data_IF_646650602835
#
_entry.id   IF_646650602835
#
_cell.length_a   1.000
_cell.length_b   1.000
_cell.length_c   1.000
_cell.angle_alpha   90.00
_cell.angle_beta   90.00
_cell.angle_gamma   90.00
#
_symmetry.space_group_name_H-M   'P 1'
#
loop_
_entity.id
_entity.type
_entity.pdbx_description
1 polymer ?
#
# COMPACT_ATOMS: atom_id res chain seq x y z
N UNK A 1 -7.42 -16.76 1.66
CA UNK A 1 -7.30 -15.40 2.32
C UNK A 1 -6.68 -14.84 1.55
N UNK A 2 -6.69 -13.31 1.08
CA UNK A 2 -6.10 -12.31 0.30
C UNK A 2 -4.69 -11.96 0.95
N UNK A 3 -4.52 -11.73 -0.61
CA UNK A 3 -2.59 -11.96 -0.24
C UNK A 3 -2.47 -10.29 -0.03
N UNK A 4 -1.64 -9.91 0.69
CA UNK A 4 -0.88 -8.71 0.43
C UNK A 4 0.86 -8.61 0.24
N UNK A 5 1.07 -7.53 -0.40
CA UNK A 5 2.45 -7.26 -0.76
C UNK A 5 2.35 -5.94 0.22
N UNK A 6 3.45 -5.56 1.20
CA UNK A 6 4.13 -4.87 1.80
C UNK A 6 5.43 -4.00 1.15
N UNK A 7 5.29 -2.56 0.85
CA UNK A 7 6.46 -1.74 -0.25
C UNK A 7 7.04 -0.92 1.10
N UNK A 8 7.79 -1.32 1.93
CA UNK A 8 8.26 -0.60 3.09
C UNK A 8 9.75 -0.83 3.45
N UNK A 9 10.61 0.11 3.36
CA UNK A 9 12.43 0.14 3.56
C UNK A 9 12.39 0.00 4.84
N UNK A 10 11.60 0.96 5.80
CA UNK A 10 12.14 0.63 7.49
C UNK A 10 11.60 -0.26 8.24
N UNK A 11 12.44 -1.22 8.89
CA UNK A 11 12.19 -2.17 9.04
C UNK A 11 11.28 -1.90 10.55
N UNK A 12 10.97 -1.37 11.40
CA UNK A 12 9.74 -1.31 12.42
C UNK A 12 8.47 -0.64 11.90
N UNK A 13 8.30 -0.02 10.99
CA UNK A 13 6.71 0.07 10.33
C UNK A 13 6.53 -0.87 9.51
N UNK A 14 7.53 -1.54 8.44
CA UNK A 14 7.12 -2.92 8.22
C UNK A 14 6.79 -4.08 8.94
N UNK A 15 7.27 -4.23 9.85
CA UNK A 15 6.96 -5.30 11.37
C UNK A 15 6.15 -4.94 11.17
N UNK A 16 5.46 -3.73 11.98
CA UNK A 16 4.21 -3.71 12.28
C UNK A 16 3.04 -3.81 11.41
N UNK A 17 3.11 -3.21 10.43
CA UNK A 17 2.15 -3.57 8.85
C UNK A 17 2.15 -5.86 9.40
N UNK A 18 3.29 -5.68 8.90
CA UNK A 18 3.23 -7.06 8.88
C UNK A 18 2.43 -7.88 9.95
N UNK A 19 2.67 -7.68 11.38
CA UNK A 19 1.42 -7.88 12.54
C UNK A 19 0.77 -7.58 12.32
N UNK A 20 -0.06 -6.38 12.22
CA UNK A 20 -1.28 -6.34 11.67
C UNK A 20 -1.92 -7.30 11.36
N UNK A 21 -1.38 -7.29 10.07
CA UNK A 21 -2.00 -8.21 8.86
C UNK A 21 -2.19 -9.82 9.70
N UNK A 22 -1.16 -10.40 10.12
CA UNK A 22 -1.37 -11.64 10.75
C UNK A 22 -1.95 -11.68 12.02
N UNK A 23 -2.62 -11.13 12.89
CA UNK A 23 -3.15 -10.87 14.01
C UNK A 23 -4.63 -10.58 13.39
N UNK A 24 -5.00 -9.88 12.05
CA UNK A 24 -6.01 -9.97 12.09
C UNK A 24 -7.03 -11.20 11.73
N UNK A 25 -5.97 -12.13 11.08
CA UNK A 25 -6.32 -13.97 11.05
C UNK A 25 -7.07 -13.89 9.23
N UNK A 26 -7.35 -12.65 8.62
CA UNK A 26 -8.18 -12.54 7.41
C UNK A 26 -7.03 -12.23 6.00
N UNK A 27 -6.06 -12.29 6.29
CA UNK A 27 -5.01 -11.91 5.36
C UNK A 27 -3.34 -12.71 5.05
N UNK A 28 -2.97 -13.05 3.70
CA UNK A 28 -1.73 -13.83 3.92
C UNK A 28 -0.94 -12.76 3.76
N UNK A 29 0.69 -12.57 4.30
CA UNK A 29 1.31 -11.77 3.94
C UNK A 29 2.76 -12.66 2.46
N UNK A 30 1.94 -12.12 1.61
CA UNK A 30 2.87 -12.84 0.20
C UNK A 30 4.17 -12.43 0.50
N UNK A 31 4.74 -11.15 0.00
CA UNK A 31 5.88 -10.37 0.36
C UNK A 31 6.06 -9.09 1.13
N UNK A 32 7.32 -9.07 1.62
CA UNK A 32 7.74 -7.32 1.83
C UNK A 32 8.63 -6.92 1.09
N UNK A 33 8.67 -6.21 0.70
CA UNK A 33 9.89 -5.88 0.17
C UNK A 33 10.50 -3.72 0.46
N UNK A 34 11.97 -3.95 -0.09
CA UNK A 34 12.26 -2.22 0.81
C UNK A 34 11.99 -1.68 -0.51
N UNK A 35 11.68 -1.64 -1.87
CA UNK A 35 11.86 -0.85 -2.86
C UNK A 35 10.71 -0.60 -3.67
N UNK A 36 10.26 0.50 -4.13
CA UNK A 36 8.73 0.55 -5.05
C UNK A 36 9.18 0.04 -6.56
N UNK A 37 10.41 0.25 -6.97
CA UNK A 37 11.48 -0.33 -7.93
C UNK A 37 10.49 -1.80 -8.23
N UNK A 38 10.80 -2.56 -7.17
CA UNK A 38 10.69 -4.14 -7.59
C UNK A 38 9.46 -4.74 -7.34
N UNK A 39 7.53 -3.93 -6.80
CA UNK A 39 6.99 -4.10 -6.86
C UNK A 39 6.20 -4.82 -7.84
N UNK A 40 6.48 -4.12 -8.66
CA UNK A 40 5.84 -4.47 -10.02
C UNK A 40 6.26 -6.18 -10.75
N UNK A 41 7.50 -6.24 -10.71
CA UNK A 41 8.12 -8.00 -10.45
C UNK A 41 7.16 -8.75 -9.58
N UNK A 42 6.66 -7.67 -8.64
CA UNK A 42 6.79 -9.05 -7.34
C UNK A 42 4.89 -9.33 -7.71
N UNK A 43 4.09 -8.39 -8.42
CA UNK A 43 3.01 -8.47 -8.98
C UNK A 43 2.43 -9.25 -10.33
N UNK A 44 3.99 -9.25 -10.86
CA UNK A 44 3.54 -10.51 -12.27
C UNK A 44 3.89 -11.91 -11.51
N UNK A 45 4.85 -12.22 -10.74
CA UNK A 45 5.84 -13.44 -10.63
C UNK A 45 4.54 -13.91 -9.39
N UNK A 46 3.68 -13.08 -8.59
CA UNK A 46 2.99 -13.79 -7.54
C UNK A 46 1.60 -13.09 -8.29
N UNK A 47 0.23 -14.07 -6.60
CA UNK A 47 -0.91 -13.15 -7.35
C UNK A 47 -0.99 -12.55 -5.65
N UNK A 48 -1.27 -10.68 -6.18
CA UNK A 48 -1.52 -10.29 -5.28
C UNK A 48 -2.74 -9.08 -5.23
N UNK A 49 -3.68 -9.76 -3.93
CA UNK A 49 -4.66 -8.77 -3.55
C UNK A 49 -5.17 -7.75 -3.50
N UNK A 50 -3.80 -6.96 -2.64
CA UNK A 50 -3.73 -5.76 -1.88
C UNK A 50 -2.32 -5.04 -1.74
N UNK A 51 -2.02 -4.27 -1.74
CA UNK A 51 -0.71 -3.60 -1.55
C UNK A 51 -0.68 -2.41 -0.83
N UNK A 52 0.17 -2.75 0.52
CA UNK A 52 0.14 -1.26 1.21
C UNK A 52 1.69 -0.51 0.80
N UNK A 53 2.15 0.29 0.37
CA UNK A 53 2.70 1.24 -0.51
C UNK A 53 3.25 2.05 0.14
N UNK A 54 4.61 2.11 0.55
CA UNK A 54 4.96 3.61 1.15
C UNK A 54 5.51 4.25 0.23
N UNK A 55 5.65 6.20 0.01
CA UNK A 55 5.90 6.49 -0.85
C UNK A 55 7.38 6.83 -0.61
N UNK A 56 8.04 6.78 0.22
CA UNK A 56 9.26 6.97 0.34
C UNK A 56 10.09 5.55 0.55
N UNK A 57 10.54 4.81 -1.08
CA UNK A 57 11.13 3.45 -0.25
C UNK A 57 12.31 3.44 -0.97
N UNK A 58 13.32 2.33 -0.66
CA UNK A 58 14.25 2.63 -1.30
C UNK A 58 14.18 2.29 -2.93
N UNK A 59 15.67 2.73 -3.72
CA UNK A 59 15.58 2.82 -5.34
C UNK A 59 15.18 3.52 -5.64
N UNK A 60 15.15 4.11 -7.06
CA UNK A 60 15.14 4.71 -7.52
C UNK A 60 13.55 5.43 -8.01
N UNK A 61 12.60 4.59 -7.25
CA UNK A 61 10.79 4.84 -7.84
C UNK A 61 10.36 5.10 -6.37
N UNK A 62 9.46 6.08 -6.33
CA UNK A 62 8.58 6.28 -5.35
C UNK A 62 7.69 5.22 -5.43
N UNK A 63 6.83 5.04 -4.39
CA UNK A 63 5.68 4.54 -4.60
C UNK A 63 4.28 4.82 -4.93
N UNK A 64 4.35 5.92 -5.52
CA UNK A 64 3.04 6.59 -6.37
C UNK A 64 3.69 6.26 -7.93
N UNK A 65 5.01 6.48 -7.64
CA UNK A 65 5.06 6.09 -9.32
C UNK A 65 4.76 4.54 -9.76
N UNK A 66 4.95 3.92 -8.59
CA UNK A 66 5.33 2.19 -8.86
C UNK A 66 3.78 2.14 -8.80
N UNK A 67 2.74 2.69 -8.26
CA UNK A 67 1.42 2.70 -7.96
C UNK A 67 0.71 2.72 -9.34
N UNK A 68 0.77 3.62 -10.01
CA UNK A 68 0.18 4.39 -11.33
C UNK A 68 1.29 3.13 -12.04
N UNK A 69 1.98 2.30 -12.44
CA UNK A 69 2.50 1.20 -13.26
C UNK A 69 1.71 0.18 -13.22
N UNK A 70 1.64 -0.09 -11.50
CA UNK A 70 0.91 -1.40 -11.26
C UNK A 70 -0.51 -1.26 -11.56
N UNK A 71 -1.49 -0.34 -11.74
CA UNK A 71 -2.53 -0.21 -11.64
C UNK A 71 -3.11 -0.04 -13.09
N UNK A 72 -1.91 0.25 -13.70
CA UNK A 72 -2.39 -0.04 -15.74
C UNK A 72 -2.24 -1.09 -15.99
N UNK A 73 -1.60 -2.36 -15.05
CA UNK A 73 -0.98 -3.26 -15.66
C UNK A 73 -2.25 -4.60 -14.87
N UNK A 74 -2.51 -4.32 -13.59
CA UNK A 74 -3.70 -4.94 -12.71
C UNK A 74 -4.21 -4.51 -12.09
N UNK A 75 -5.39 -3.83 -12.47
CA UNK A 75 -6.09 -2.33 -12.22
C UNK A 75 -7.37 -3.41 -11.23
N UNK A 76 -7.11 -4.52 -10.95
CA UNK A 76 -7.68 -5.05 -10.14
C UNK A 76 -7.02 -5.43 -8.78
N UNK A 77 -5.88 -4.98 -8.53
CA UNK A 77 -4.93 -5.36 -7.49
C UNK A 77 -5.77 -3.50 -6.21
N UNK A 78 -6.00 -3.83 -4.97
CA UNK A 78 -5.93 -2.52 -4.49
C UNK A 78 -4.40 -2.08 -4.20
N UNK A 79 -4.00 -0.49 -3.73
CA UNK A 79 -3.56 0.02 -3.52
C UNK A 79 -4.25 1.14 -2.47
N UNK A 80 -3.25 0.47 -1.05
CA UNK A 80 -3.35 1.52 -0.05
C UNK A 80 -1.85 2.32 0.45
N UNK A 81 -1.90 3.80 -0.16
CA UNK A 81 -0.57 4.41 0.07
C UNK A 81 -0.29 4.57 1.47
N UNK A 82 0.45 4.06 2.34
CA UNK A 82 0.73 4.08 3.22
C UNK A 82 2.18 5.11 4.15
N UNK A 83 1.95 6.53 4.61
CA UNK A 83 2.72 7.16 4.79
C UNK A 83 3.23 7.94 5.74
N UNK A 84 4.25 8.23 6.80
CA UNK A 84 4.39 9.44 7.46
C UNK A 84 4.33 10.42 7.19
N UNK A 85 5.06 10.74 5.95
CA UNK A 85 5.05 12.42 4.81
C UNK A 85 3.83 12.85 4.93
N UNK A 86 3.79 14.10 4.97
CA UNK A 86 2.84 15.25 4.81
C UNK A 86 3.17 15.84 3.81
N UNK A 87 3.14 15.70 2.36
CA UNK A 87 3.28 16.39 1.20
C UNK A 87 2.26 16.72 0.85
N UNK A 88 2.17 17.86 0.15
CA UNK A 88 1.01 18.76 -0.50
C UNK A 88 1.06 18.06 -1.93
N UNK A 89 1.79 17.42 -2.55
CA UNK A 89 1.40 16.75 -4.11
C UNK A 89 0.84 15.49 -4.04
N UNK A 90 1.19 14.74 -2.56
CA UNK A 90 1.34 13.34 -2.87
C UNK A 90 -0.54 12.71 -2.94
N UNK A 91 -1.47 13.65 -2.09
CA UNK A 91 -2.39 13.20 -2.43
C UNK A 91 -2.99 13.42 -3.85
N UNK A 92 -2.61 14.25 -4.45
CA UNK A 92 -3.08 14.99 -5.92
C UNK A 92 -2.66 13.73 -6.63
N UNK A 93 -1.13 13.32 -6.36
CA UNK A 93 -0.72 12.26 -7.29
C UNK A 93 -1.10 10.89 -7.23
N UNK A 94 -1.20 10.49 -5.69
CA UNK A 94 -2.21 9.24 -5.72
C UNK A 94 -3.43 9.27 -6.12
N UNK A 95 -4.15 9.96 -6.29
CA UNK A 95 -5.73 9.99 -7.13
C UNK A 95 -5.70 9.76 -8.65
N UNK A 96 -4.52 10.65 -9.04
CA UNK A 96 -4.50 10.91 -10.30
C UNK A 96 -3.48 9.35 -10.91
N UNK A 97 -2.60 8.16 -9.64
CA UNK A 97 -2.35 7.00 -9.62
C UNK A 97 -3.34 6.13 -9.70
N UNK A 98 -4.18 6.80 -8.79
CA UNK A 98 -6.10 5.71 -9.22
C UNK A 98 -5.88 4.46 -8.08
N UNK A 99 -5.10 4.97 -7.09
CA UNK A 99 -4.68 4.09 -6.06
C UNK A 99 -6.46 4.35 -5.20
N UNK A 100 -6.45 3.19 -4.09
CA UNK A 100 -7.78 2.79 -4.15
C UNK A 100 -7.91 3.50 -2.30
N UNK A 101 -7.25 3.60 -1.65
CA UNK A 101 -7.19 4.49 -0.11
C UNK A 101 -5.36 4.81 0.05
N UNK A 102 -5.44 6.35 1.22
CA UNK A 102 -4.41 7.09 1.71
C UNK A 102 -4.83 6.78 3.10
N UNK A 103 -3.50 6.58 3.83
CA UNK A 103 -3.30 6.63 5.12
C UNK A 103 -2.05 7.01 5.57
N UNK A 104 -2.19 8.25 6.19
CA UNK A 104 -1.08 8.85 7.19
C UNK A 104 -1.03 7.99 8.37
N UNK A 105 0.46 7.38 8.47
CA UNK A 105 0.70 6.05 9.84
C UNK A 105 0.00 6.87 10.93
N UNK A 106 0.61 7.81 11.35
CA UNK A 106 0.63 8.88 12.47
C UNK A 106 -0.52 9.95 12.70
N UNK A 107 -1.27 10.51 11.98
CA UNK A 107 -2.49 11.42 12.04
C UNK A 107 -4.07 10.95 11.48
N UNK A 108 -3.85 9.48 10.32
CA UNK A 108 -5.06 9.47 10.35
C UNK A 108 -6.33 8.82 11.32
N UNK A 109 -7.05 9.50 11.39
CA UNK A 109 -8.32 8.61 12.61
C UNK A 109 -8.24 7.68 12.65
N UNK A 110 -8.31 6.61 11.50
CA UNK A 110 -8.77 5.14 11.63
C UNK A 110 -7.69 4.25 11.80
N UNK A 111 -7.17 3.20 12.63
CA UNK A 111 -6.68 2.55 12.02
C UNK A 111 -6.48 1.54 10.90
N UNK A 112 -5.35 1.04 10.87
CA UNK A 112 -4.94 0.48 9.13
C UNK A 112 -6.04 -0.51 9.06
N UNK A 113 -6.19 -1.56 9.65
CA UNK A 113 -7.09 -2.93 9.61
C UNK A 113 -8.21 -2.39 9.07
N UNK A 114 -8.85 -1.04 9.72
CA UNK A 114 -10.08 -0.53 9.42
C UNK A 114 -9.85 0.07 7.69
N UNK A 115 -8.88 0.62 7.52
CA UNK A 115 -8.48 0.93 6.11
C UNK A 115 -8.83 -0.48 5.36
N UNK A 116 -8.08 -0.80 5.66
CA UNK A 116 -7.97 -2.17 4.83
C UNK A 116 -8.83 -2.99 4.57
N UNK A 117 -9.54 -3.18 5.76
CA UNK A 117 -11.05 -4.12 5.29
C UNK A 117 -12.37 -3.04 4.62
N UNK A 118 -12.17 -1.51 4.68
CA UNK A 118 -13.05 -1.30 3.83
C UNK A 118 -12.72 -0.55 2.39
N UNK A 119 -11.40 -0.64 2.21
CA UNK A 119 -10.66 -0.74 0.85
C UNK A 119 -11.01 -2.34 0.32
N UNK A 120 -11.35 -3.28 0.68
CA UNK A 120 -11.56 -4.36 0.04
C UNK A 120 -12.78 -4.85 -0.01
N UNK A 121 -13.76 -3.64 0.99
CA UNK A 121 -15.11 -3.61 0.55
C UNK A 121 -15.65 -2.81 -0.65
N UNK A 122 -14.44 -2.39 -1.14
CA UNK A 122 -14.57 -1.13 -2.40
C UNK A 122 -14.65 0.20 -2.06
N UNK A 123 -14.41 0.45 -0.60
CA UNK A 123 -14.73 1.88 -0.32
C UNK A 123 -13.28 2.66 -0.55
N UNK A 124 -13.41 3.95 -0.76
CA UNK A 124 -12.03 4.68 -1.07
C UNK A 124 -11.62 5.80 -0.22
N UNK A 125 -10.72 5.88 0.82
CA UNK A 125 -10.52 6.47 2.16
C UNK A 125 -9.15 7.25 1.83
N UNK A 126 -9.78 8.49 1.87
CA UNK A 126 -8.55 9.65 1.48
C UNK A 126 -8.75 10.79 2.67
N UNK A 127 -7.20 11.28 3.28
CA UNK A 127 -7.55 12.37 4.11
C UNK A 127 -8.24 13.45 3.73
N UNK A 128 -8.69 14.33 4.42
CA UNK A 128 -9.66 15.61 3.95
C UNK A 128 -8.23 16.90 3.29
#
# INVERSE_FOLDING_TARGET
MKKVLIVEDQRMPRENMERILVDSGKYALSASVNGADVALAVCRREQIDLILMDVCTAGNKDGIEAATEIKAEFPGIKIIIVTSMVEVGYLKRAKEAKVDSFWYKDISPENLIDVIERTMAGESIFPD
#
